data_IF_319303652366
#
_entry.id   IF_319303652366
#
_cell.length_a   1.000
_cell.length_b   1.000
_cell.length_c   1.000
_cell.angle_alpha   90.00
_cell.angle_beta   90.00
_cell.angle_gamma   90.00
#
_symmetry.space_group_name_H-M   'P 1'
#
loop_
_entity.id
_entity.type
_entity.pdbx_description
1 polymer ?
#
# COMPACT_ATOMS: atom_id res chain seq x y z
N UNK A 1 -18.36 -5.84 -15.91
CA UNK A 1 -18.24 -6.39 -14.77
C UNK A 1 -17.69 -6.39 -13.57
N UNK A 2 -19.09 -6.72 -12.67
CA UNK A 2 -19.20 -6.58 -11.02
C UNK A 2 -18.19 -7.56 -10.80
N UNK A 3 -17.57 -6.67 -9.29
CA UNK A 3 -16.63 -7.94 -8.96
C UNK A 3 -17.45 -9.30 -8.17
N UNK A 4 -18.85 -8.90 -7.59
CA UNK A 4 -19.23 -9.84 -7.34
C UNK A 4 -19.86 -11.16 -8.55
N UNK A 5 -19.71 -10.69 -9.89
CA UNK A 5 -19.86 -11.64 -10.79
C UNK A 5 -18.63 -12.45 -11.01
N UNK A 6 -17.23 -11.78 -10.64
CA UNK A 6 -15.96 -12.34 -10.36
C UNK A 6 -15.93 -13.18 -9.19
N UNK A 7 -16.78 -13.36 -8.85
CA UNK A 7 -16.84 -14.11 -7.02
C UNK A 7 -15.72 -13.70 -6.31
N UNK A 8 -15.37 -12.47 -5.89
CA UNK A 8 -14.48 -11.47 -5.34
C UNK A 8 -15.23 -11.38 -4.06
N UNK A 9 -14.83 -11.99 -3.12
CA UNK A 9 -15.07 -12.05 -1.35
C UNK A 9 -14.64 -11.08 -0.85
N UNK A 10 -15.26 -9.21 -0.80
CA UNK A 10 -14.96 -8.33 -0.12
C UNK A 10 -15.17 -8.09 1.42
N UNK A 11 -13.94 -7.69 2.50
CA UNK A 11 -14.19 -7.66 3.82
C UNK A 11 -15.51 -6.70 4.16
N UNK A 12 -16.33 -7.17 4.45
CA UNK A 12 -17.49 -6.05 5.39
C UNK A 12 -16.45 -4.47 6.00
N UNK A 13 -17.08 -3.47 5.48
CA UNK A 13 -16.52 -2.33 6.00
C UNK A 13 -14.96 -2.22 5.76
N UNK A 14 -14.35 -0.62 5.64
CA UNK A 14 -12.95 -0.51 5.48
C UNK A 14 -12.38 0.47 6.60
N UNK A 15 -11.06 0.74 6.71
CA UNK A 15 -10.51 1.79 7.14
C UNK A 15 -10.16 3.22 6.23
N UNK A 16 -10.68 4.13 6.94
CA UNK A 16 -10.48 5.67 6.30
C UNK A 16 -9.80 6.02 6.98
N UNK A 17 -8.85 7.11 6.69
CA UNK A 17 -8.24 8.05 7.55
C UNK A 17 -8.02 9.39 7.10
N UNK A 18 -8.63 10.46 7.06
CA UNK A 18 -8.06 11.65 6.22
C UNK A 18 -7.26 11.79 7.00
N UNK A 19 -6.17 13.09 5.65
CA UNK A 19 -4.86 13.22 5.96
C UNK A 19 -5.03 14.75 6.32
N UNK A 20 -4.52 15.36 7.26
CA UNK A 20 -4.89 16.91 7.53
C UNK A 20 -4.06 17.68 7.42
N UNK A 21 -3.02 17.09 7.04
CA UNK A 21 -1.61 17.62 7.15
C UNK A 21 -0.54 16.95 6.21
N UNK A 22 0.19 17.66 4.81
CA UNK A 22 0.56 17.68 4.41
C UNK A 22 2.03 16.60 4.66
N UNK A 23 2.15 16.88 6.04
CA UNK A 23 3.50 16.06 6.51
C UNK A 23 3.87 14.72 6.99
N UNK A 24 2.14 14.23 6.75
CA UNK A 24 2.31 13.01 6.98
C UNK A 24 1.85 11.76 5.64
N UNK A 25 2.26 12.74 4.33
CA UNK A 25 2.54 11.49 3.17
C UNK A 25 3.95 10.90 3.05
N UNK A 26 4.12 11.18 3.88
CA UNK A 26 5.56 10.24 3.50
C UNK A 26 5.51 8.68 4.56
N UNK A 27 5.00 9.30 5.69
CA UNK A 27 5.20 8.47 6.87
C UNK A 27 3.97 7.13 6.07
N UNK A 28 3.26 7.65 5.47
CA UNK A 28 1.91 7.06 5.19
C UNK A 28 2.40 6.15 4.12
N UNK A 29 2.56 6.36 3.20
CA UNK A 29 3.91 6.23 2.27
C UNK A 29 4.67 4.60 2.94
N UNK A 30 5.88 5.06 3.70
CA UNK A 30 6.53 4.05 4.71
C UNK A 30 5.84 2.90 5.23
N UNK A 31 4.88 3.27 5.74
CA UNK A 31 3.93 2.34 6.50
C UNK A 31 3.06 1.35 5.72
N UNK A 32 2.99 1.76 4.40
CA UNK A 32 2.04 1.35 3.35
C UNK A 32 3.22 -0.09 2.63
N UNK A 33 4.36 0.94 2.57
CA UNK A 33 5.96 0.00 1.77
C UNK A 33 5.82 -1.19 2.55
N UNK A 34 6.28 -0.74 4.11
CA UNK A 34 6.36 -1.79 5.45
C UNK A 34 5.44 -2.58 5.73
N UNK A 35 4.51 -2.65 5.65
CA UNK A 35 3.10 -3.68 5.51
C UNK A 35 3.61 -5.31 4.97
N UNK A 36 3.74 -5.29 4.12
CA UNK A 36 4.39 -6.76 4.07
C UNK A 36 5.47 -7.46 4.54
N UNK A 37 6.37 -6.36 5.05
CA UNK A 37 7.45 -7.36 5.54
C UNK A 37 6.65 -7.67 6.97
N UNK A 38 6.01 -6.34 7.66
CA UNK A 38 5.13 -6.48 9.31
C UNK A 38 4.49 -7.74 8.83
N UNK A 39 3.69 -8.15 7.63
CA UNK A 39 3.13 -9.66 7.53
C UNK A 39 3.55 -10.32 7.23
N UNK A 40 5.16 -10.57 7.25
CA UNK A 40 5.98 -11.73 6.85
C UNK A 40 5.92 -12.35 5.68
N UNK A 41 5.70 -11.10 4.71
CA UNK A 41 5.50 -11.83 3.68
C UNK A 41 6.90 -11.53 2.45
N UNK A 42 7.27 -10.77 3.19
CA UNK A 42 8.52 -10.76 2.45
C UNK A 42 9.90 -9.84 3.18
N UNK A 43 11.48 -10.25 2.93
CA UNK A 43 12.18 -9.74 3.75
C UNK A 43 12.44 -8.33 4.10
N UNK A 44 12.41 -7.76 2.55
CA UNK A 44 12.31 -6.42 2.52
C UNK A 44 11.46 -5.68 1.63
N UNK A 45 11.07 -4.35 1.89
CA UNK A 45 9.78 -3.93 1.28
C UNK A 45 9.74 -3.35 -0.38
N UNK A 46 11.34 -3.66 -0.53
CA UNK A 46 11.76 -3.67 -2.32
C UNK A 46 11.01 -4.86 -2.77
N UNK A 47 11.11 -6.01 -2.00
CA UNK A 47 10.88 -7.47 -2.65
C UNK A 47 9.40 -7.38 -2.87
N UNK A 48 8.38 -6.29 -2.84
CA UNK A 48 7.40 -6.77 -2.77
C UNK A 48 6.66 -6.43 -3.88
N UNK A 49 6.01 -7.13 -4.82
CA UNK A 49 5.93 -6.89 -6.76
C UNK A 49 4.27 -6.08 -6.89
N UNK A 50 3.81 -6.34 -5.72
CA UNK A 50 2.04 -5.53 -5.70
C UNK A 50 2.14 -4.60 -5.10
N UNK A 51 3.16 -3.46 -5.88
CA UNK A 51 3.15 -1.95 -5.56
C UNK A 51 2.89 -1.21 -6.95
N UNK A 52 2.42 -0.31 -7.37
CA UNK A 52 2.20 0.70 -8.69
C UNK A 52 2.80 2.21 -8.08
N UNK A 53 3.80 2.66 -8.97
CA UNK A 53 4.18 3.91 -8.61
C UNK A 53 3.95 4.67 -10.19
N UNK A 54 3.48 5.57 -10.41
CA UNK A 54 2.33 6.64 -11.21
C UNK A 54 3.45 6.81 -12.57
N UNK A 55 5.19 7.20 -12.33
CA UNK A 55 5.90 7.23 -13.14
C UNK A 55 6.16 6.07 -13.37
N UNK A 56 6.01 5.06 -12.59
CA UNK A 56 6.33 3.47 -13.37
C UNK A 56 8.06 3.79 -12.16
N UNK A 57 8.16 4.28 -11.93
CA UNK A 57 9.87 3.96 -11.13
C UNK A 57 9.44 4.10 -9.24
N UNK A 58 10.39 3.23 -8.39
CA UNK A 58 9.86 3.28 -6.98
C UNK A 58 10.59 4.75 -6.78
N UNK A 59 9.95 5.33 -5.91
CA UNK A 59 10.79 6.60 -5.34
C UNK A 59 12.11 5.90 -4.61
N UNK A 60 12.59 7.20 -4.79
CA UNK A 60 14.00 6.96 -3.75
C UNK A 60 13.67 7.78 -2.75
N UNK A 61 13.78 6.73 -1.61
CA UNK A 61 13.30 6.52 -0.34
C UNK A 61 14.39 6.88 0.22
N UNK A 62 15.66 7.68 -0.35
CA UNK A 62 16.53 8.51 0.39
C UNK A 62 16.36 9.21 1.81
N UNK A 63 16.56 8.62 2.76
CA UNK A 63 16.76 9.29 4.11
C UNK A 63 17.45 10.85 4.00
#
# INVERSE_FOLDING_TARGET
MDGKELGIVWQRDFFEHRLRHDESRLEKADYILHNPVRKKLVAHPKDWPFVYFGDGERPQFDR
#
